data_IF_348698458641
#
_entry.id   IF_348698458641
#
_cell.length_a   1.000
_cell.length_b   1.000
_cell.length_c   1.000
_cell.angle_alpha   90.00
_cell.angle_beta   90.00
_cell.angle_gamma   90.00
#
_symmetry.space_group_name_H-M   'P 1'
#
loop_
_entity.id
_entity.type
_entity.pdbx_description
1 polymer ?
#
# COMPACT_ATOMS: atom_id res chain seq x y z
N UNK A 1 -6.75 -6.79 24.40
CA UNK A 1 -5.73 -7.39 23.82
C UNK A 1 -4.38 -6.30 23.63
N UNK A 2 -3.58 -6.37 24.07
CA UNK A 2 -3.18 -5.33 23.31
C UNK A 2 -1.56 -6.66 23.05
N UNK A 3 -0.77 -6.39 21.64
CA UNK A 3 -0.17 -7.28 21.13
C UNK A 3 1.68 -6.38 21.70
N UNK A 4 2.27 -6.57 22.42
CA UNK A 4 3.74 -6.90 22.41
C UNK A 4 4.65 -6.23 20.97
N UNK A 5 4.44 -4.98 20.95
CA UNK A 5 5.06 -4.15 20.10
C UNK A 5 6.75 -4.17 20.72
N UNK A 6 7.48 -5.52 20.46
CA UNK A 6 8.68 -5.54 20.12
C UNK A 6 9.28 -4.91 18.66
N UNK A 7 9.34 -3.40 18.30
CA UNK A 7 9.29 -3.13 16.93
C UNK A 7 10.83 -3.41 16.15
N UNK A 8 11.15 -4.40 15.75
CA UNK A 8 12.03 -4.33 14.67
C UNK A 8 11.69 -3.58 13.55
N UNK A 9 12.09 -2.05 14.05
CA UNK A 9 11.71 -0.93 13.37
C UNK A 9 12.31 -1.04 11.54
N UNK A 10 11.92 -2.10 11.18
CA UNK A 10 12.48 -2.46 9.44
C UNK A 10 11.98 -0.91 8.70
N UNK A 11 13.15 -0.39 8.58
CA UNK A 11 12.92 0.60 7.30
C UNK A 11 12.61 0.26 5.95
N UNK A 12 12.43 -0.79 5.48
CA UNK A 12 12.09 -1.23 4.42
C UNK A 12 10.81 -0.82 3.77
N UNK A 13 11.28 -0.19 2.49
CA UNK A 13 9.77 0.42 1.69
C UNK A 13 9.65 -0.72 0.44
N UNK A 14 8.67 -0.96 0.19
CA UNK A 14 7.73 -1.69 -0.72
C UNK A 14 7.39 -0.96 -2.18
N UNK A 15 7.39 -1.59 -3.14
CA UNK A 15 7.09 -1.55 -4.40
C UNK A 15 5.30 -1.82 -4.14
N UNK A 16 5.01 -3.33 -3.09
CA UNK A 16 3.43 -3.02 -3.01
C UNK A 16 3.39 -3.54 -1.96
N UNK A 17 2.11 -3.29 -1.63
CA UNK A 17 1.76 -3.48 -0.33
C UNK A 17 0.25 -4.20 -0.96
N UNK A 18 -0.29 -5.34 -0.06
CA UNK A 18 -1.41 -6.08 -0.31
C UNK A 18 -2.16 -6.03 0.94
N UNK A 19 -3.23 -6.17 1.16
CA UNK A 19 -4.18 -5.89 2.49
C UNK A 19 -5.51 -6.53 1.95
N UNK A 20 -6.06 -7.62 3.21
CA UNK A 20 -7.55 -8.09 2.91
C UNK A 20 -7.74 -7.57 4.72
N UNK A 21 -7.94 -6.59 4.94
CA UNK A 21 -7.96 -6.02 6.50
C UNK A 21 -9.62 -6.55 6.75
N UNK A 22 -9.24 -6.99 8.13
CA UNK A 22 -10.32 -7.31 8.85
C UNK A 22 -11.57 -5.67 8.95
N UNK A 23 -12.33 -5.77 8.92
CA UNK A 23 -13.38 -4.62 9.17
C UNK A 23 -14.31 -4.36 10.21
N UNK A 24 -13.40 -5.91 11.26
CA UNK A 24 -14.89 -5.87 12.40
C UNK A 24 -13.63 -5.95 13.45
N UNK A 25 -13.77 -4.68 14.32
CA UNK A 25 -13.11 -4.99 15.86
C UNK A 25 -14.45 -5.33 16.94
N UNK A 26 -14.98 -6.75 16.73
CA UNK A 26 -16.02 -6.32 17.80
C UNK A 26 -17.40 -5.23 18.06
N UNK A 27 -17.35 -4.16 17.64
CA UNK A 27 -18.47 -3.13 17.51
C UNK A 27 -18.53 -2.70 15.82
N UNK A 28 -19.72 -2.35 15.37
CA UNK A 28 -20.03 -2.41 13.77
C UNK A 28 -19.52 -0.85 13.74
N UNK A 29 -18.96 -0.84 12.69
CA UNK A 29 -18.30 0.40 11.99
C UNK A 29 -16.70 1.39 12.72
N UNK A 30 -16.42 0.42 13.53
CA UNK A 30 -14.94 0.60 13.60
C UNK A 30 -14.22 -0.26 12.45
N UNK A 31 -13.04 1.10 12.17
CA UNK A 31 -12.55 1.31 10.50
C UNK A 31 -11.46 1.62 10.98
N UNK A 32 -10.83 2.03 12.14
CA UNK A 32 -9.64 2.46 12.82
C UNK A 32 -8.71 1.56 12.41
N UNK A 33 -8.43 0.02 12.14
CA UNK A 33 -7.20 -0.83 11.52
C UNK A 33 -6.95 -0.57 10.00
N UNK A 34 -8.10 0.04 9.33
CA UNK A 34 -8.20 0.40 8.27
C UNK A 34 -7.59 1.77 7.60
N UNK A 35 -8.57 2.51 8.37
CA UNK A 35 -7.90 3.45 8.47
C UNK A 35 -5.83 4.03 9.06
N UNK A 36 -5.26 3.51 9.58
CA UNK A 36 -4.37 2.93 10.22
C UNK A 36 -3.51 2.33 9.24
N UNK A 37 -4.12 1.26 7.97
CA UNK A 37 -3.34 0.41 7.41
C UNK A 37 -3.28 1.80 6.22
N UNK A 38 -4.35 2.66 6.23
CA UNK A 38 -3.87 3.49 4.73
C UNK A 38 -3.05 4.92 5.01
N UNK A 39 -2.88 5.34 6.25
CA UNK A 39 -2.14 5.96 6.69
C UNK A 39 -0.36 5.52 6.74
N UNK A 40 -0.50 4.23 7.75
CA UNK A 40 0.92 3.79 7.67
C UNK A 40 1.48 3.03 6.50
N UNK A 41 0.59 2.64 5.59
CA UNK A 41 1.34 2.18 4.05
C UNK A 41 1.70 2.82 3.63
N UNK A 42 0.95 4.38 3.58
CA UNK A 42 1.99 5.54 2.68
C UNK A 42 3.51 5.84 2.79
N UNK A 43 3.81 5.50 4.44
CA UNK A 43 5.21 5.57 4.84
C UNK A 43 5.78 4.21 4.94
N UNK A 44 5.51 3.17 4.35
CA UNK A 44 5.95 1.92 3.71
C UNK A 44 6.42 1.76 2.32
N UNK A 45 5.40 2.49 1.30
CA UNK A 45 5.90 2.46 -0.17
C UNK A 45 6.76 3.35 -0.47
N UNK A 46 7.55 2.51 -1.45
CA UNK A 46 8.64 3.24 -2.15
C UNK A 46 8.06 4.45 -3.40
N UNK A 47 8.58 5.47 -4.03
CA UNK A 47 7.60 6.34 -4.64
C UNK A 47 7.30 5.53 -6.03
N UNK A 48 6.38 5.66 -6.24
CA UNK A 48 5.53 4.71 -7.65
C UNK A 48 4.90 3.82 -6.60
N UNK A 49 5.00 3.45 -5.33
CA UNK A 49 4.36 2.23 -4.89
C UNK A 49 3.08 1.89 -4.69
N UNK A 50 2.62 1.19 -4.73
CA UNK A 50 0.92 0.58 -4.87
C UNK A 50 0.74 0.57 -3.61
N UNK A 51 -0.73 0.48 -3.14
CA UNK A 51 -0.90 -0.10 -2.11
C UNK A 51 -2.57 -0.73 -2.39
N UNK A 52 -2.62 -2.40 -2.39
CA UNK A 52 -4.20 -2.69 -2.88
C UNK A 52 -4.84 -3.23 -1.39
N UNK A 53 -6.21 -2.83 -1.18
CA UNK A 53 -7.10 -3.40 -0.51
C UNK A 53 -8.35 -3.57 -0.91
N UNK A 54 -8.72 -5.41 -0.56
CA UNK A 54 -9.70 -6.15 -0.84
C UNK A 54 -10.58 -5.37 0.14
N UNK A 55 -11.57 -4.71 0.38
CA UNK A 55 -12.87 -4.24 0.84
C UNK A 55 -14.48 -5.34 0.39
N UNK A 56 -15.00 -5.38 1.23
CA UNK A 56 -16.77 -5.32 1.04
C UNK A 56 -16.69 -4.20 0.32
N UNK A 57 -18.39 -4.02 -0.90
CA UNK A 57 -18.55 -2.83 -1.67
C UNK A 57 -19.00 -2.21 -0.66
N UNK A 58 -19.46 -2.25 0.64
CA UNK A 58 -20.34 -1.05 1.62
C UNK A 58 -19.50 -0.55 2.20
N UNK A 59 -18.04 -1.18 2.00
CA UNK A 59 -17.30 -0.17 3.27
C UNK A 59 -17.00 0.57 2.57
N UNK A 60 -17.03 2.21 3.49
CA UNK A 60 -16.54 3.65 2.66
C UNK A 60 -14.95 4.16 2.62
N UNK A 61 -14.03 3.06 2.08
CA UNK A 61 -12.74 3.02 1.81
C UNK A 61 -12.41 4.50 1.22
N UNK A 62 -13.17 4.89 0.16
CA UNK A 62 -12.98 6.00 -0.66
C UNK A 62 -13.12 7.03 0.29
N UNK A 63 -14.13 7.45 1.48
CA UNK A 63 -13.87 8.43 2.39
C UNK A 63 -12.76 8.35 3.04
N UNK A 64 -12.56 7.15 3.63
CA UNK A 64 -11.25 6.79 4.36
C UNK A 64 -10.23 7.46 3.51
N UNK A 65 -9.60 7.16 2.55
CA UNK A 65 -8.80 7.39 1.79
C UNK A 65 -8.60 9.64 1.55
N UNK A 66 -10.14 10.09 1.44
CA UNK A 66 -10.70 10.73 1.23
C UNK A 66 -10.04 11.98 2.42
N UNK A 67 -10.48 11.61 3.95
CA UNK A 67 -9.57 11.57 4.92
C UNK A 67 -8.60 11.40 5.58
N UNK A 68 -7.64 10.77 4.64
CA UNK A 68 -6.35 10.01 5.71
C UNK A 68 -5.61 11.33 5.43
N UNK A 69 -4.54 11.92 6.13
CA UNK A 69 -3.62 12.39 6.35
C UNK A 69 -2.47 12.38 5.07
N UNK A 70 -2.93 11.13 4.64
CA UNK A 70 -1.38 10.57 3.53
C UNK A 70 -2.05 10.92 2.38
N UNK A 71 -1.15 11.73 1.18
CA UNK A 71 -1.51 12.04 0.23
C UNK A 71 -0.96 11.10 -0.67
N UNK A 72 -2.28 10.06 -0.79
CA UNK A 72 -1.92 9.40 -2.66
C UNK A 72 -2.28 10.04 -3.64
N UNK A 73 -1.55 9.46 -4.94
CA UNK A 73 -1.30 10.32 -6.11
C UNK A 73 -2.69 10.24 -6.99
N UNK A 74 -2.96 8.76 -6.49
CA UNK A 74 -4.26 8.45 -7.62
C UNK A 74 -4.47 7.24 -6.45
N UNK A 75 -6.02 7.13 -6.41
CA UNK A 75 -6.89 5.78 -5.96
C UNK A 75 -8.13 5.43 -6.69
N UNK A 76 -8.21 4.67 -7.13
CA UNK A 76 -9.59 3.95 -7.72
C UNK A 76 -9.86 2.90 -7.47
N UNK A 77 -10.76 2.21 -7.82
CA UNK A 77 -11.67 0.78 -7.54
C UNK A 77 -11.68 -0.03 -8.47
N UNK A 78 -11.26 -1.08 -8.73
CA UNK A 78 -11.64 -2.29 -9.68
C UNK A 78 -12.77 -3.17 -8.92
N UNK A 79 -13.50 -3.28 -9.98
CA UNK A 79 -14.62 -4.36 -9.39
C UNK A 79 -14.10 -5.64 -9.17
N UNK A 80 -14.56 -6.30 -8.61
CA UNK A 80 -14.11 -8.30 -8.48
C UNK A 80 -14.83 -8.92 -9.17
N UNK A 81 -15.19 -10.37 -9.59
CA UNK A 81 -15.78 -11.39 -10.36
C UNK A 81 -17.21 -11.22 -9.40
N UNK A 82 -16.81 -11.54 -7.74
CA UNK A 82 -17.82 -11.42 -6.70
C UNK A 82 -17.81 -10.13 -6.84
N UNK A 83 -19.52 -9.94 -7.42
CA UNK A 83 -20.03 -8.11 -6.99
C UNK A 83 -20.03 -8.19 -5.46
N UNK A 84 -19.77 -8.75 -4.10
CA UNK A 84 -20.02 -8.24 -2.70
C UNK A 84 -17.93 -7.76 -2.57
N UNK A 85 -17.12 -7.84 -3.07
CA UNK A 85 -15.92 -7.48 -2.95
C UNK A 85 -15.70 -6.15 -3.90
N UNK A 86 -14.70 -5.71 -3.59
CA UNK A 86 -13.89 -4.52 -4.44
C UNK A 86 -12.28 -4.54 -4.35
N UNK A 87 -11.63 -4.30 -5.32
CA UNK A 87 -10.22 -3.79 -4.75
C UNK A 87 -9.95 -2.67 -5.02
N UNK A 88 -9.50 -1.49 -3.88
CA UNK A 88 -9.10 -0.31 -3.69
C UNK A 88 -7.47 0.05 -4.15
N UNK A 89 -6.91 0.45 -5.12
CA UNK A 89 -5.93 0.53 -5.49
C UNK A 89 -5.68 2.43 -5.36
N UNK A 90 -4.45 2.47 -4.45
CA UNK A 90 -4.04 3.91 -4.12
C UNK A 90 -2.23 3.63 -4.21
N UNK A 91 -1.77 5.28 -5.37
CA UNK A 91 -0.81 4.56 -5.68
C UNK A 91 0.07 6.17 -5.20
N UNK A 92 1.25 5.83 -5.05
CA UNK A 92 2.07 7.28 -3.97
C UNK A 92 2.81 7.95 -5.00
N UNK A 93 3.16 9.28 -5.11
CA UNK A 93 3.58 10.10 -6.32
C UNK A 93 4.80 9.62 -6.55
N UNK A 94 5.32 9.75 -7.56
CA UNK A 94 6.60 8.90 -8.18
C UNK A 94 7.61 10.76 -7.73
N UNK A 95 8.06 10.54 -6.57
CA UNK A 95 8.93 11.40 -5.97
C UNK A 95 10.13 10.78 -6.41
N UNK A 96 11.16 11.53 -7.39
CA UNK A 96 12.20 11.19 -8.22
C UNK A 96 13.30 10.66 -8.01
N UNK A 97 12.93 9.27 -6.63
CA UNK A 97 14.17 8.41 -6.18
C UNK A 97 15.37 8.37 -7.35
N UNK A 98 16.23 9.63 -7.73
CA UNK A 98 17.32 9.40 -8.61
C UNK A 98 18.23 8.52 -7.51
N UNK A 99 18.64 7.66 -7.14
CA UNK A 99 19.29 6.78 -6.60
C UNK A 99 20.06 5.63 -7.71
N UNK A 100 21.28 6.65 -8.60
CA UNK A 100 21.91 6.02 -8.86
C UNK A 100 22.28 4.74 -8.18
N UNK A 101 22.22 3.45 -9.25
CA UNK A 101 23.18 2.31 -8.92
C UNK A 101 23.20 1.54 -10.37
N UNK A 102 23.49 2.39 -10.95
CA UNK A 102 24.04 1.91 -12.65
C UNK A 102 25.45 0.99 -12.03
N UNK A 103 25.54 -0.32 -11.57
CA UNK A 103 26.95 -0.63 -11.49
C UNK A 103 26.86 -2.08 -11.94
N UNK A 104 25.87 -2.63 -11.90
CA UNK A 104 26.52 -4.31 -12.59
C UNK A 104 26.04 -4.85 -14.13
N UNK A 105 25.30 -3.67 -15.00
CA UNK A 105 24.79 -4.01 -16.28
C UNK A 105 26.13 -3.98 -17.55
N UNK A 106 27.18 -3.53 -16.87
CA UNK A 106 28.34 -3.03 -17.77
C UNK A 106 29.50 -4.09 -18.20
N UNK A 107 29.55 -5.23 -17.67
CA UNK A 107 30.50 -6.28 -17.90
C UNK A 107 30.30 -7.50 -18.56
N UNK A 108 29.33 -7.99 -19.20
CA UNK A 108 29.10 -8.89 -20.14
C UNK A 108 28.77 -8.89 -21.37
N UNK A 109 29.94 -8.11 -22.82
CA UNK A 109 29.65 -7.62 -23.90
C UNK A 109 31.46 -7.65 -23.90
N UNK A 110 31.91 -8.43 -23.40
CA UNK A 110 33.62 -8.85 -24.02
C UNK A 110 33.59 -10.34 -24.38
N UNK A 111 33.31 -10.90 -25.04
CA UNK A 111 34.09 -12.29 -25.73
C UNK A 111 32.69 -12.85 -26.92
N UNK A 112 33.01 -12.13 -28.19
CA UNK A 112 33.26 -13.11 -29.20
C UNK A 112 34.45 -12.37 -30.24
N UNK A 113 35.30 -12.26 -30.32
CA UNK A 113 36.21 -12.25 -31.68
C UNK A 113 36.34 -14.01 -32.21
#
# INVERSE_FOLDING_TARGET
MRWPFTLLRSTSRYHMIVSNPPFHSGQPDDFSIVQELIDGASCRLRSSGVLYIVSQEQIPIGRMFAISTSKYHSVHVMPSTDPRFVVWIATTSSSGDSTENDSHQAKRRKILQ
#
